data_IF_361362473744
#
_entry.id   IF_361362473744
#
_cell.length_a   1.000
_cell.length_b   1.000
_cell.length_c   1.000
_cell.angle_alpha   90.00
_cell.angle_beta   90.00
_cell.angle_gamma   90.00
#
_symmetry.space_group_name_H-M   'P 1'
#
loop_
_entity.id
_entity.type
_entity.pdbx_description
1 polymer ?
#
# COMPACT_ATOMS: atom_id res chain seq x y z
N UNK A 1 2.76 22.37 -24.49
CA UNK A 1 3.47 22.86 -23.55
C UNK A 1 4.64 21.76 -23.44
N UNK A 2 5.72 21.77 -23.74
CA UNK A 2 6.58 20.98 -23.30
C UNK A 2 6.64 20.79 -21.53
N UNK A 3 5.94 19.77 -21.01
CA UNK A 3 5.83 18.80 -19.60
C UNK A 3 7.34 18.50 -19.08
N UNK A 4 8.34 18.73 -20.03
CA UNK A 4 9.48 18.94 -19.18
C UNK A 4 10.37 19.92 -18.75
N UNK A 5 9.25 20.99 -19.08
CA UNK A 5 10.00 22.38 -18.27
C UNK A 5 9.45 22.04 -16.46
N UNK A 6 8.40 21.67 -16.59
CA UNK A 6 7.43 21.72 -15.18
C UNK A 6 7.69 20.76 -14.09
N UNK A 7 8.68 19.72 -14.33
CA UNK A 7 8.95 18.41 -13.38
C UNK A 7 10.63 18.04 -13.79
N UNK A 8 11.03 17.68 -12.64
CA UNK A 8 12.33 17.58 -12.47
C UNK A 8 12.75 15.67 -12.73
N UNK A 9 11.84 14.93 -13.81
CA UNK A 9 12.05 13.91 -14.18
C UNK A 9 11.48 13.87 -15.56
N UNK A 10 11.26 12.23 -15.94
CA UNK A 10 10.87 12.15 -17.53
C UNK A 10 9.61 12.59 -17.76
N UNK A 11 9.02 12.76 -18.71
CA UNK A 11 7.60 13.67 -19.06
C UNK A 11 6.51 12.18 -18.60
N UNK A 12 5.45 12.45 -18.41
CA UNK A 12 4.48 11.37 -18.38
C UNK A 12 4.68 10.82 -20.03
N UNK A 13 4.52 11.27 -20.89
CA UNK A 13 4.46 10.04 -21.92
C UNK A 13 5.48 9.52 -22.06
N UNK A 14 6.60 9.71 -21.86
CA UNK A 14 7.66 8.74 -21.23
C UNK A 14 7.63 7.65 -21.05
N UNK A 15 6.96 8.54 -19.55
CA UNK A 15 6.84 6.96 -18.58
C UNK A 15 5.95 6.00 -18.63
N UNK A 16 4.55 6.74 -19.11
CA UNK A 16 3.87 5.63 -19.76
C UNK A 16 4.32 4.76 -20.77
N UNK A 17 4.82 5.49 -21.81
CA UNK A 17 5.14 4.45 -22.85
C UNK A 17 5.87 3.52 -22.23
N UNK A 18 6.94 3.69 -21.19
CA UNK A 18 7.56 2.31 -20.78
C UNK A 18 7.29 1.42 -20.22
N UNK A 19 6.30 1.99 -19.02
CA UNK A 19 5.13 1.04 -18.44
C UNK A 19 4.66 0.41 -19.01
N UNK A 20 3.66 1.14 -20.21
CA UNK A 20 3.17 0.13 -20.95
C UNK A 20 3.27 -0.59 -21.72
N UNK A 21 4.61 -0.25 -22.21
CA UNK A 21 4.86 -1.34 -23.67
C UNK A 21 4.99 -2.83 -23.79
N UNK A 22 4.27 -3.50 -22.61
CA UNK A 22 4.19 -4.51 -22.61
C UNK A 22 3.01 -5.18 -22.28
N UNK A 23 2.11 -4.12 -21.90
CA UNK A 23 0.61 -4.58 -21.75
C UNK A 23 -0.22 -4.92 -22.99
N UNK A 24 -0.65 -6.34 -21.87
CA UNK A 24 -1.64 -7.00 -22.83
C UNK A 24 -2.69 -6.53 -23.09
N UNK A 25 -3.82 -6.91 -24.01
CA UNK A 25 -4.77 -6.27 -24.68
C UNK A 25 -5.47 -6.51 -23.51
N UNK A 26 -6.08 -7.01 -22.85
CA UNK A 26 -7.32 -6.96 -21.68
C UNK A 26 -6.37 -5.84 -20.55
N UNK A 27 -5.40 -6.00 -20.40
CA UNK A 27 -5.01 -4.76 -19.77
C UNK A 27 -4.96 -3.34 -20.32
N UNK A 28 -4.76 -3.16 -21.54
CA UNK A 28 -4.93 -2.00 -22.57
C UNK A 28 -6.60 -2.17 -22.38
N UNK A 29 -7.26 -2.47 -22.56
CA UNK A 29 -8.78 -1.98 -22.39
C UNK A 29 -9.51 -1.55 -21.00
N UNK A 30 -8.74 -2.06 -20.13
CA UNK A 30 -9.07 -1.12 -18.70
C UNK A 30 -8.25 -0.24 -18.89
N UNK A 31 -7.04 0.12 -19.29
CA UNK A 31 -6.76 1.44 -19.17
C UNK A 31 -7.10 2.75 -20.17
N UNK A 32 -7.62 1.94 -21.22
CA UNK A 32 -8.53 2.96 -21.89
C UNK A 32 -9.91 3.34 -21.58
N UNK A 33 -10.45 2.32 -20.66
CA UNK A 33 -11.53 2.49 -20.25
C UNK A 33 -11.48 3.41 -18.79
N UNK A 34 -10.30 3.63 -18.40
CA UNK A 34 -9.60 4.28 -17.72
C UNK A 34 -9.63 6.24 -18.02
N UNK A 35 -8.58 5.79 -19.15
CA UNK A 35 -8.08 7.12 -19.82
C UNK A 35 -9.73 7.87 -20.32
N UNK A 36 -10.57 7.21 -20.58
CA UNK A 36 -12.15 7.38 -21.46
C UNK A 36 -12.88 8.36 -19.87
N UNK A 37 -12.75 7.99 -18.59
CA UNK A 37 -13.16 7.93 -17.31
C UNK A 37 -12.92 9.27 -17.00
N UNK A 38 -11.85 9.41 -17.35
CA UNK A 38 -10.36 10.49 -16.78
C UNK A 38 -10.59 11.55 -17.98
N UNK A 39 -10.96 11.71 -19.21
CA UNK A 39 -11.37 12.59 -20.15
C UNK A 39 -12.42 13.10 -20.16
N UNK A 40 -13.57 12.71 -19.45
CA UNK A 40 -14.86 12.95 -19.10
C UNK A 40 -14.81 13.37 -17.74
N UNK A 41 -14.21 14.68 -17.98
CA UNK A 41 -14.59 15.21 -16.45
C UNK A 41 -13.97 15.06 -15.22
N UNK A 42 -12.50 14.26 -15.12
CA UNK A 42 -12.41 13.69 -14.43
C UNK A 42 -13.04 12.71 -13.06
N UNK A 43 -13.39 11.84 -14.12
CA UNK A 43 -15.26 11.07 -13.49
C UNK A 43 -14.84 10.17 -12.38
N UNK A 44 -14.13 10.65 -11.07
CA UNK A 44 -13.10 9.70 -10.24
C UNK A 44 -14.19 8.45 -9.83
N UNK A 45 -15.66 9.01 -9.97
CA UNK A 45 -16.52 7.49 -9.56
C UNK A 45 -16.57 6.68 -10.51
N UNK A 46 -15.98 6.77 -11.62
CA UNK A 46 -15.87 5.58 -12.55
C UNK A 46 -14.27 5.44 -12.90
N UNK A 47 -13.25 6.20 -12.41
CA UNK A 47 -11.67 5.48 -12.11
C UNK A 47 -11.51 4.75 -11.15
N UNK A 48 -11.92 4.76 -9.94
CA UNK A 48 -12.03 3.83 -9.14
C UNK A 48 -12.28 2.23 -8.80
N UNK A 49 -13.46 2.24 -9.38
CA UNK A 49 -13.94 0.91 -9.92
C UNK A 49 -12.64 -0.18 -10.91
N UNK A 50 -12.33 1.20 -11.55
CA UNK A 50 -11.72 0.34 -12.58
C UNK A 50 -9.62 0.08 -12.40
N UNK A 51 -9.13 0.94 -11.23
CA UNK A 51 -8.78 0.79 -10.57
C UNK A 51 -8.44 -0.61 -9.47
N UNK A 52 -9.66 -1.06 -9.13
CA UNK A 52 -10.13 -2.29 -7.83
C UNK A 52 -10.37 -3.30 -9.05
N UNK A 53 -10.72 -3.30 -9.78
CA UNK A 53 -11.15 -4.34 -11.23
C UNK A 53 -9.36 -4.70 -11.57
N UNK A 54 -8.44 -3.62 -12.02
CA UNK A 54 -6.56 -3.68 -12.26
C UNK A 54 -6.39 -4.64 -11.23
N UNK A 55 -6.81 -4.06 -10.14
CA UNK A 55 -6.10 -5.02 -8.47
C UNK A 55 -6.55 -6.45 -8.69
N UNK A 56 -8.11 -6.80 -8.51
CA UNK A 56 -8.73 -7.74 -8.62
C UNK A 56 -8.56 -9.06 -9.31
N UNK A 57 -8.94 -8.31 -10.51
CA UNK A 57 -8.58 -9.54 -11.65
C UNK A 57 -7.16 -10.75 -11.52
N UNK A 58 -7.43 -11.35 -11.43
CA UNK A 58 -6.88 -12.50 -11.35
C UNK A 58 -6.04 -13.05 -12.61
N UNK A 59 -6.87 -13.17 -13.70
CA UNK A 59 -6.34 -13.25 -15.05
C UNK A 59 -5.19 -12.20 -15.57
N UNK A 60 -5.27 -10.88 -15.55
CA UNK A 60 -4.01 -10.60 -15.49
C UNK A 60 -2.66 -10.76 -14.82
N UNK A 61 -1.18 -11.28 -15.72
CA UNK A 61 -0.49 -11.55 -14.66
C UNK A 61 -0.27 -10.55 -13.48
N UNK A 62 0.92 -10.73 -12.60
CA UNK A 62 1.15 -9.82 -11.51
C UNK A 62 2.37 -8.65 -11.96
N UNK A 63 2.80 -9.06 -12.57
CA UNK A 63 3.64 -8.07 -13.61
C UNK A 63 2.68 -7.13 -14.18
N UNK A 64 1.97 -7.59 -15.23
CA UNK A 64 1.15 -6.71 -15.49
C UNK A 64 0.21 -5.62 -14.78
N UNK A 65 -0.10 -6.10 -14.05
CA UNK A 65 -1.28 -5.65 -13.08
C UNK A 65 -0.26 -4.64 -12.71
N UNK A 66 0.71 -4.84 -12.40
CA UNK A 66 1.62 -3.83 -11.37
C UNK A 66 1.99 -2.47 -12.20
N UNK A 67 2.21 -2.88 -13.73
CA UNK A 67 2.33 -1.56 -14.44
C UNK A 67 1.25 -1.20 -14.69
N UNK A 68 0.41 -1.79 -14.58
CA UNK A 68 -1.52 -1.05 -14.92
C UNK A 68 -1.61 0.03 -14.08
N UNK A 69 -1.36 -0.34 -12.12
CA UNK A 69 -1.94 -0.24 -11.55
C UNK A 69 -0.56 1.68 -11.35
N UNK A 70 0.58 1.03 -12.21
CA UNK A 70 1.32 2.52 -11.79
C UNK A 70 1.22 3.10 -13.24
N UNK A 71 0.26 2.94 -14.33
CA UNK A 71 0.07 3.46 -14.78
C UNK A 71 -1.10 4.63 -14.65
N UNK A 72 -1.96 3.83 -14.12
CA UNK A 72 -3.13 4.83 -12.92
C UNK A 72 -2.98 5.75 -12.22
N UNK A 73 -1.56 5.21 -11.12
CA UNK A 73 -1.11 6.53 -10.15
C UNK A 73 -0.65 6.98 -10.59
N UNK A 74 0.38 7.72 -12.02
CA UNK A 74 0.58 8.36 -12.73
C UNK A 74 -0.51 9.77 -12.63
N UNK A 75 -1.58 9.58 -12.69
CA UNK A 75 -2.72 10.30 -12.51
C UNK A 75 -3.21 10.75 -11.37
N UNK A 76 -3.61 9.71 -10.46
CA UNK A 76 -3.75 9.69 -8.87
C UNK A 76 -3.02 10.22 -7.99
N UNK A 77 -1.80 9.60 -8.24
CA UNK A 77 -1.06 10.83 -6.94
C UNK A 77 -0.58 9.43 -6.19
N UNK A 78 -1.13 8.14 -5.68
CA UNK A 78 -1.49 7.90 -4.32
C UNK A 78 -0.02 6.71 -3.95
N UNK A 79 1.12 6.87 -4.72
CA UNK A 79 1.90 6.37 -4.78
C UNK A 79 1.90 4.68 -4.31
N UNK A 80 1.09 4.04 -4.87
CA UNK A 80 0.78 2.97 -4.81
C UNK A 80 1.82 1.93 -4.80
N UNK A 81 2.70 1.94 -6.24
CA UNK A 81 3.52 1.20 -6.01
C UNK A 81 4.92 1.08 -4.68
N UNK A 82 4.69 1.81 -4.75
CA UNK A 82 5.61 2.16 -3.55
C UNK A 82 5.33 2.22 -1.79
N UNK A 83 4.01 2.25 -2.17
CA UNK A 83 3.05 2.01 -0.72
C UNK A 83 3.28 1.04 -0.23
N UNK A 84 3.99 0.51 1.39
CA UNK A 84 3.94 -0.39 2.67
C UNK A 84 3.24 -0.30 3.24
N UNK A 85 3.34 -1.49 4.11
CA UNK A 85 1.55 -1.37 5.05
C UNK A 85 2.24 -0.43 6.40
N UNK A 86 2.97 -0.45 6.47
CA UNK A 86 3.28 0.45 7.91
C UNK A 86 3.42 2.14 6.97
N UNK A 87 3.17 2.13 6.02
CA UNK A 87 2.93 3.62 5.67
C UNK A 87 1.69 4.21 5.94
N UNK A 88 0.60 2.54 5.97
CA UNK A 88 -0.94 2.66 6.05
C UNK A 88 -1.26 2.93 7.63
N UNK A 89 -0.37 3.27 8.62
CA UNK A 89 -0.75 3.15 9.87
C UNK A 89 -1.02 4.06 10.10
N UNK A 90 -2.30 4.44 10.92
CA UNK A 90 -2.96 5.96 11.13
C UNK A 90 -2.85 5.50 12.96
N UNK A 91 -1.71 6.79 13.11
CA UNK A 91 -1.60 6.87 14.49
C UNK A 91 -2.64 7.56 15.23
N UNK A 92 -3.04 7.22 16.41
CA UNK A 92 -4.31 8.08 17.44
C UNK A 92 -3.72 9.31 17.72
N UNK A 93 -4.54 10.18 17.99
CA UNK A 93 -3.88 11.61 18.75
C UNK A 93 -3.26 11.47 20.17
N UNK A 94 -4.31 9.94 20.59
CA UNK A 94 -3.87 9.69 22.41
C UNK A 94 -3.32 8.57 22.14
N UNK A 95 -2.20 8.16 21.21
CA UNK A 95 -0.87 7.21 21.31
C UNK A 95 0.13 7.53 22.31
N UNK A 96 -0.11 6.78 23.46
CA UNK A 96 0.87 7.00 24.74
C UNK A 96 1.90 6.15 24.42
N UNK A 97 2.24 5.99 23.17
CA UNK A 97 4.02 4.71 23.10
C UNK A 97 3.98 5.29 21.79
N UNK A 98 5.61 5.33 21.63
CA UNK A 98 6.18 6.00 20.42
C UNK A 98 6.24 4.63 19.45
N UNK A 99 6.95 4.81 18.49
CA UNK A 99 7.02 3.62 17.33
C UNK A 99 8.16 3.12 17.72
N UNK A 100 9.52 3.57 18.11
CA UNK A 100 10.77 2.80 18.83
C UNK A 100 10.48 2.01 19.67
N UNK A 101 9.56 2.38 20.79
CA UNK A 101 9.07 1.41 22.03
C UNK A 101 8.50 0.49 21.59
N UNK A 102 7.75 0.48 20.66
CA UNK A 102 7.05 -1.11 19.86
C UNK A 102 7.53 -1.69 19.22
N UNK A 103 8.79 -1.20 18.69
CA UNK A 103 9.68 -2.26 17.81
C UNK A 103 10.69 -2.64 19.02
N UNK A 104 10.78 -1.71 19.69
CA UNK A 104 11.71 -3.08 21.22
C UNK A 104 11.11 -3.87 22.10
N UNK A 105 9.97 -3.62 21.85
CA UNK A 105 8.63 -5.08 22.68
C UNK A 105 8.78 -5.58 21.81
N UNK A 106 8.61 -5.49 20.39
CA UNK A 106 8.51 -6.54 19.39
C UNK A 106 10.00 -7.31 19.05
N UNK A 107 10.98 -7.02 19.24
CA UNK A 107 11.99 -7.51 19.20
C UNK A 107 12.47 -8.61 20.19
N UNK A 108 11.83 -8.35 21.69
CA UNK A 108 12.16 -8.75 22.90
C UNK A 108 10.97 -9.64 23.05
N UNK A 109 9.58 -9.71 22.20
CA UNK A 109 8.66 -11.05 21.45
C UNK A 109 9.10 -11.69 20.74
N UNK A 110 10.15 -11.62 19.89
CA UNK A 110 10.69 -12.21 18.76
C UNK A 110 11.65 -13.45 19.46
N UNK A 111 12.65 -12.33 20.31
CA UNK A 111 13.73 -13.20 21.04
C UNK A 111 12.69 -14.23 22.28
N UNK A 112 11.79 -13.84 22.14
CA UNK A 112 11.18 -14.62 23.53
C UNK A 112 10.75 -16.04 22.70
N UNK A 113 9.63 -15.84 21.72
CA UNK A 113 9.46 -16.96 20.94
C UNK A 113 10.61 -17.43 20.41
N UNK A 114 11.53 -17.11 19.99
CA UNK A 114 12.76 -18.29 19.30
C UNK A 114 13.43 -18.88 21.11
N UNK A 115 13.22 -18.50 21.82
CA UNK A 115 13.47 -19.24 23.03
C UNK A 115 12.49 -20.02 23.85
N UNK A 116 11.47 -20.23 22.80
CA UNK A 116 10.70 -20.70 23.18
C UNK A 116 9.90 -20.34 24.83
N UNK A 117 9.68 -19.13 25.32
CA UNK A 117 9.13 -18.60 26.10
C UNK A 117 7.97 -17.69 25.82
N UNK A 118 7.14 -18.73 25.78
CA UNK A 118 5.80 -18.04 25.67
C UNK A 118 4.94 -17.29 26.65
N UNK A 119 5.26 -17.12 27.15
CA UNK A 119 5.09 -16.46 28.99
C UNK A 119 5.21 -15.07 28.74
N UNK A 120 6.27 -14.83 28.28
CA UNK A 120 6.74 -13.38 28.11
C UNK A 120 6.60 -13.06 26.79
N UNK A 121 5.97 -13.69 25.88
CA UNK A 121 6.12 -13.42 24.19
C UNK A 121 4.13 -13.00 24.89
N UNK A 122 3.82 -13.57 25.31
CA UNK A 122 2.37 -12.78 25.67
C UNK A 122 1.84 -11.78 26.56
N UNK A 123 3.22 -11.86 27.19
CA UNK A 123 3.07 -10.46 28.57
C UNK A 123 3.65 -9.20 27.22
N UNK A 124 4.18 -9.32 26.68
CA UNK A 124 4.34 -8.62 25.52
C UNK A 124 3.64 -8.11 24.89
N UNK A 125 2.75 -9.18 24.13
CA UNK A 125 1.67 -8.83 23.22
C UNK A 125 0.75 -7.66 24.29
N UNK A 126 0.09 -8.29 25.32
CA UNK A 126 -0.92 -7.86 26.07
C UNK A 126 -0.63 -6.10 26.73
N UNK A 127 0.93 -6.26 26.72
CA UNK A 127 1.08 -4.81 27.28
C UNK A 127 0.93 -3.86 25.74
N UNK A 128 1.34 -4.23 24.87
CA UNK A 128 1.24 -3.64 23.31
C UNK A 128 -0.38 -3.40 23.34
N UNK A 129 -1.43 -4.32 23.42
CA UNK A 129 -2.31 -4.37 23.76
C UNK A 129 -3.32 -3.29 24.40
N UNK A 130 -2.61 -3.43 25.88
CA UNK A 130 -2.93 -2.18 26.50
C UNK A 130 -3.03 -0.59 26.22
N UNK A 131 -1.68 -0.85 25.24
CA UNK A 131 -1.32 0.77 24.99
C UNK A 131 -1.62 1.20 23.36
N UNK A 132 -2.71 -0.06 23.17
CA UNK A 132 -3.45 0.31 21.55
C UNK A 132 -2.81 0.00 20.53
N UNK A 133 -2.34 -1.12 20.60
CA UNK A 133 -1.77 -1.64 19.51
C UNK A 133 -1.36 -3.12 19.18
N UNK A 134 -1.92 -3.53 17.92
CA UNK A 134 -2.24 -4.82 18.05
C UNK A 134 -1.46 -5.64 16.76
N UNK A 135 -0.91 -6.47 17.77
CA UNK A 135 0.37 -7.33 17.17
C UNK A 135 -0.37 -8.15 15.94
N UNK A 136 0.29 -8.37 14.78
CA UNK A 136 -0.06 -9.64 13.83
C UNK A 136 0.95 -10.79 13.70
N UNK A 137 0.88 -11.94 13.79
CA UNK A 137 1.61 -12.81 13.32
C UNK A 137 1.25 -13.49 11.97
N UNK A 138 2.03 -12.79 10.91
CA UNK A 138 2.15 -13.11 9.54
C UNK A 138 3.05 -14.39 9.33
N UNK A 139 3.22 -15.25 8.48
CA UNK A 139 3.85 -16.04 7.38
C UNK A 139 5.23 -15.85 7.50
N UNK A 140 5.83 -15.43 8.06
CA UNK A 140 7.44 -15.42 8.50
C UNK A 140 7.81 -13.55 9.45
N UNK A 141 6.62 -12.54 9.19
CA UNK A 141 7.05 -11.38 10.14
C UNK A 141 5.90 -11.55 10.95
N UNK A 142 5.96 -10.59 11.84
CA UNK A 142 5.57 -9.85 13.31
C UNK A 142 5.12 -8.76 12.59
N UNK A 143 4.38 -8.41 12.22
CA UNK A 143 3.42 -6.95 12.13
C UNK A 143 2.78 -6.19 13.00
N UNK A 144 2.24 -4.82 13.29
CA UNK A 144 2.10 -4.33 14.22
C UNK A 144 0.92 -3.64 13.63
N UNK A 145 -0.17 -3.30 14.21
CA UNK A 145 -0.86 -1.62 13.46
C UNK A 145 -1.89 -1.28 15.09
N UNK A 146 -2.00 0.52 14.80
CA UNK A 146 -2.76 0.66 15.49
C UNK A 146 -4.18 0.63 16.02
N UNK A 147 -4.37 0.32 16.91
CA UNK A 147 -6.46 0.03 17.54
C UNK A 147 -6.84 1.04 17.65
N UNK A 148 -7.28 1.31 16.59
CA UNK A 148 -8.27 3.01 15.94
C UNK A 148 -9.72 1.99 16.72
N UNK A 149 -10.21 2.88 17.76
CA UNK A 149 -11.73 2.71 18.00
C UNK A 149 -12.24 4.09 17.14
N UNK A 150 -13.28 3.66 16.24
CA UNK A 150 -13.95 4.75 15.83
C UNK A 150 -15.25 4.80 16.46
N UNK A 151 -14.68 6.28 17.40
CA UNK A 151 -16.27 6.62 18.20
C UNK A 151 -17.30 7.25 17.49
#
# INVERSE_FOLDING_TARGET
>A
VAESAATRGASFAYQRSVIEATLERKALDILEKFDAALSDDLMVPQLLPLLEQALADRAIPPDQRLRLVASMDLVLGLNLPLLRRADLRLRPSEAAIEDAEIDALLAERIGARAAKDFATSDRIRDVLAARGVSVMDGAGEISWDWTIQLT
#
